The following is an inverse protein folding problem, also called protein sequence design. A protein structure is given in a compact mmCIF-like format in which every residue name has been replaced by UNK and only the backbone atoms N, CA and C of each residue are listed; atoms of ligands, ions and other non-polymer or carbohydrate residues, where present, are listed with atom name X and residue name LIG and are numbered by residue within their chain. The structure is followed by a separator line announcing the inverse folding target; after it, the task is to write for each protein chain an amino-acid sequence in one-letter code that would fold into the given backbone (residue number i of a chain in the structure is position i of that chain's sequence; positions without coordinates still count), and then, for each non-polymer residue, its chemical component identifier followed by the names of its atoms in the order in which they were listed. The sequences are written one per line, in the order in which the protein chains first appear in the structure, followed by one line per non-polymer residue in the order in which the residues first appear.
data_IF_230945591374
#
_entry.id   IF_230945591374
#
_cell.length_a   1.000
_cell.length_b   1.000
_cell.length_c   1.000
_cell.angle_alpha   90.00
_cell.angle_beta   90.00
_cell.angle_gamma   90.00
#
_symmetry.space_group_name_H-M   'P 1'
#
loop_
_entity.id
_entity.type
_entity.pdbx_description
1 polymer ?
#
# COMPACT_ATOMS: atom_id res chain seq x y z
N UNK A 1 5.55 -1.59 0.01
CA UNK A 1 5.91 -2.49 1.57
C UNK A 1 4.83 -3.59 0.86
N UNK A 2 5.21 -5.16 1.23
CA UNK A 2 5.33 -6.02 0.51
C UNK A 2 4.68 -6.53 1.89
N UNK A 3 2.97 -7.02 2.88
CA UNK A 3 2.68 -7.67 3.49
C UNK A 3 2.54 -9.25 3.08
N UNK A 4 3.02 -10.19 3.81
CA UNK A 4 2.90 -11.12 2.76
C UNK A 4 2.38 -12.53 4.37
N UNK A 5 1.44 -13.21 4.02
CA UNK A 5 0.98 -14.28 5.11
C UNK A 5 1.29 -15.27 4.75
N UNK A 6 2.11 -16.55 5.07
CA UNK A 6 1.50 -17.85 5.13
C UNK A 6 1.63 -18.64 6.35
N UNK A 7 0.42 -19.11 5.70
CA UNK A 7 -0.31 -19.61 7.08
C UNK A 7 -0.83 -18.85 8.53
N UNK A 8 0.07 -19.02 9.57
CA UNK A 8 0.55 -18.17 10.79
C UNK A 8 1.26 -17.25 11.05
N UNK A 9 2.37 -17.15 9.65
CA UNK A 9 3.35 -16.45 9.82
C UNK A 9 3.05 -14.89 8.96
N UNK A 10 3.40 -13.65 9.53
CA UNK A 10 2.90 -12.88 8.63
C UNK A 10 4.29 -11.79 8.59
N UNK A 11 5.02 -11.22 7.54
CA UNK A 11 6.15 -10.81 7.31
C UNK A 11 5.51 -9.54 6.66
N UNK A 12 6.21 -8.47 7.08
CA UNK A 12 5.99 -6.81 6.37
C UNK A 12 7.44 -6.34 5.69
N UNK A 13 7.60 -6.85 4.31
CA UNK A 13 8.94 -6.98 3.70
C UNK A 13 8.81 -5.06 3.22
N UNK A 14 9.98 -4.76 3.24
CA UNK A 14 10.47 -3.46 2.51
C UNK A 14 11.40 -3.72 1.34
N UNK A 15 11.06 -2.45 -0.08
CA UNK A 15 11.62 -2.77 -1.30
C UNK A 15 13.41 -3.20 -0.75
N UNK A 16 13.83 -3.09 0.24
CA UNK A 16 15.19 -3.44 0.67
C UNK A 16 15.70 -4.87 1.12
N UNK A 17 14.22 -5.66 1.03
CA UNK A 17 14.08 -7.07 1.86
C UNK A 17 14.37 -7.18 3.47
N UNK A 18 14.11 -6.24 4.08
CA UNK A 18 14.01 -6.26 5.25
C UNK A 18 12.58 -6.26 5.95
N UNK A 19 12.38 -7.29 6.90
CA UNK A 19 11.24 -7.52 7.48
C UNK A 19 10.96 -6.43 8.80
N UNK A 20 9.58 -5.72 8.45
CA UNK A 20 9.57 -4.43 9.63
C UNK A 20 8.38 -5.14 10.40
N UNK A 21 7.91 -6.85 10.51
CA UNK A 21 6.69 -7.36 11.20
C UNK A 21 6.87 -6.41 12.79
N UNK A 22 8.35 -6.47 13.25
CA UNK A 22 8.24 -6.28 14.53
C UNK A 22 8.10 -4.88 14.90
N UNK A 23 7.42 -4.36 14.28
CA UNK A 23 7.67 -2.43 13.96
C UNK A 23 6.07 -2.29 13.84
N UNK A 24 5.61 -2.79 12.91
CA UNK A 24 4.00 -2.60 12.51
C UNK A 24 3.26 -3.22 12.82
N UNK A 25 2.80 -3.44 14.42
CA UNK A 25 2.05 -5.01 15.36
C UNK A 25 0.78 -5.14 14.83
N UNK A 26 -0.04 -3.76 14.60
CA UNK A 26 -1.45 -3.70 13.82
C UNK A 26 -1.52 -3.86 12.83
N UNK A 27 -0.76 -3.52 11.92
CA UNK A 27 -0.39 -4.22 10.64
C UNK A 27 -0.73 -5.50 10.48
N UNK A 28 0.24 -6.38 11.42
CA UNK A 28 0.58 -7.46 11.48
C UNK A 28 -0.60 -8.13 11.92
N UNK A 29 -1.22 -7.78 12.55
CA UNK A 29 -2.80 -8.11 13.55
C UNK A 29 -4.28 -8.61 12.54
N UNK A 30 -3.68 -7.01 11.70
CA UNK A 30 -4.98 -6.81 10.74
C UNK A 30 -4.55 -7.96 9.49
N UNK A 31 -3.27 -8.32 8.87
CA UNK A 31 -2.82 -9.44 8.06
C UNK A 31 -3.14 -10.66 8.58
N UNK A 32 -3.22 -10.93 9.73
CA UNK A 32 -3.18 -12.29 10.54
C UNK A 32 -5.11 -12.67 10.85
N UNK A 33 -5.81 -11.55 10.20
CA UNK A 33 -7.11 -11.44 11.09
C UNK A 33 -7.63 -11.66 9.79
N UNK A 34 -7.17 -11.70 8.24
CA UNK A 34 -7.83 -12.20 7.05
C UNK A 34 -8.22 -13.46 7.04
N UNK A 35 -9.30 -13.92 6.56
CA UNK A 35 -9.88 -14.62 6.03
C UNK A 35 -9.75 -15.97 4.83
N UNK A 36 -8.04 -15.91 5.07
CA UNK A 36 -7.03 -16.58 3.95
C UNK A 36 -6.36 -17.24 4.59
N UNK A 37 -5.68 -18.51 4.05
CA UNK A 37 -4.64 -19.21 4.30
C UNK A 37 -2.81 -18.50 4.49
N UNK A 38 -2.96 -17.91 2.84
CA UNK A 38 -2.00 -17.62 2.30
C UNK A 38 -2.50 -16.15 1.63
N UNK A 39 -1.52 -14.53 1.50
CA UNK A 39 -1.75 -13.78 0.68
C UNK A 39 -0.47 -13.03 0.62
N UNK A 40 -0.13 -12.06 -0.81
CA UNK A 40 0.63 -11.17 -0.63
C UNK A 40 0.42 -9.86 -1.18
N UNK A 41 0.04 -9.02 -0.30
CA UNK A 41 -0.52 -7.55 -0.47
C UNK A 41 0.84 -6.55 -0.70
N UNK A 42 0.40 -5.78 -1.80
CA UNK A 42 1.72 -4.38 -1.78
C UNK A 42 0.57 -3.31 -1.52
N UNK A 43 1.45 -2.41 -0.84
CA UNK A 43 0.96 -1.04 0.07
C UNK A 43 1.86 -0.33 0.24
N UNK A 44 1.46 0.98 0.75
CA UNK A 44 2.26 1.88 1.85
C UNK A 44 1.71 2.02 3.14
N UNK A 45 2.94 2.39 3.78
CA UNK A 45 2.54 2.37 5.24
C UNK A 45 2.49 3.54 5.50
N UNK A 46 1.63 4.13 6.07
CA UNK A 46 1.24 6.05 6.17
C UNK A 46 1.00 5.53 7.98
N UNK A 47 1.22 6.73 8.79
CA UNK A 47 0.82 7.37 10.03
C UNK A 47 -0.23 8.35 9.34
N UNK A 48 -1.20 8.71 9.98
CA UNK A 48 -2.01 9.77 10.28
C UNK A 48 -1.82 10.86 10.91
N UNK A 49 -2.19 12.40 11.09
CA UNK A 49 -2.31 13.32 12.34
C UNK A 49 -3.44 13.28 12.93
N UNK A 50 -4.22 13.88 13.83
CA UNK A 50 -5.24 13.82 14.49
C UNK A 50 -6.43 14.66 13.13
N UNK A 51 -5.74 15.12 12.29
CA UNK A 51 -6.30 15.59 11.13
C UNK A 51 -7.05 14.68 10.16
N UNK A 52 -6.07 13.26 10.23
CA UNK A 52 -6.73 12.36 9.23
C UNK A 52 -5.19 12.74 8.18
N UNK A 53 -4.54 13.51 8.33
CA UNK A 53 -3.52 13.55 7.09
C UNK A 53 -2.27 12.87 7.50
N UNK A 54 -1.73 12.30 6.06
CA UNK A 54 -0.37 11.52 6.09
C UNK A 54 0.82 11.74 6.58
N UNK A 55 1.53 11.71 7.59
CA UNK A 55 2.55 12.36 7.84
C UNK A 55 3.53 11.57 8.29
N UNK A 56 4.79 11.78 7.39
CA UNK A 56 5.74 10.41 7.36
C UNK A 56 6.50 10.75 8.23
N UNK A 57 6.71 12.35 9.08
CA UNK A 57 7.25 12.22 10.63
C UNK A 57 6.61 11.40 11.39
N UNK A 58 5.95 10.81 11.52
CA UNK A 58 5.06 10.20 12.82
C UNK A 58 5.08 8.66 12.34
N UNK A 59 6.04 8.23 10.90
CA UNK A 59 6.45 6.63 11.20
C UNK A 59 7.75 6.94 11.28
N UNK A 60 8.43 7.84 11.93
CA UNK A 60 10.28 7.86 11.93
C UNK A 60 10.44 8.30 13.53
N UNK A 61 9.29 8.81 13.89
CA UNK A 61 9.85 8.97 15.74
C UNK A 61 9.05 7.97 16.53
N UNK A 62 7.99 7.38 16.17
CA UNK A 62 7.19 6.65 17.23
C UNK A 62 7.35 5.12 17.04
N UNK A 63 8.40 5.28 18.21
CA UNK A 63 9.00 3.29 18.26
C UNK A 63 7.93 1.98 19.03
N UNK A 64 6.77 3.40 19.52
CA UNK A 64 5.92 2.03 20.83
C UNK A 64 4.31 2.30 20.45
N UNK A 65 3.70 3.16 19.77
CA UNK A 65 2.27 3.65 19.93
C UNK A 65 1.80 4.02 17.99
N UNK A 66 0.86 2.66 17.57
CA UNK A 66 0.97 2.34 16.11
C UNK A 66 -0.11 2.96 15.63
N UNK A 67 -0.47 3.80 15.35
CA UNK A 67 -1.11 4.23 13.82
C UNK A 67 -1.11 4.27 12.81
N UNK A 68 0.27 3.60 12.45
CA UNK A 68 0.22 2.89 10.82
C UNK A 68 -0.61 1.98 10.40
N UNK A 69 -1.00 1.80 9.49
CA UNK A 69 -1.79 1.42 8.40
C UNK A 69 -0.95 1.36 7.11
N UNK A 70 -1.50 0.25 6.67
CA UNK A 70 -1.13 -0.34 5.49
C UNK A 70 -2.17 0.08 4.27
N UNK A 71 -1.97 1.21 3.82
CA UNK A 71 -2.97 1.67 2.25
C UNK A 71 -2.41 0.26 1.01
N UNK A 72 -3.34 -0.45 1.18
CA UNK A 72 -3.19 -1.35 0.11
C UNK A 72 -3.99 -1.12 -1.16
N UNK A 73 -3.10 -1.44 -2.27
CA UNK A 73 -2.99 -1.03 -3.76
C UNK A 73 -2.84 -1.82 -4.73
N UNK A 74 -2.75 -3.29 -4.13
CA UNK A 74 -2.76 -4.51 -5.81
C UNK A 74 -2.40 -5.74 -4.45
N UNK A 75 -2.82 -6.90 -5.02
CA UNK A 75 -2.52 -8.20 -4.63
C UNK A 75 -2.15 -9.06 -5.40
N UNK A 76 -0.75 -9.33 -5.30
CA UNK A 76 0.29 -10.52 -5.55
C UNK A 76 -0.19 -11.92 -5.68
N UNK A 77 -0.72 -12.50 -4.54
CA UNK A 77 -1.00 -13.85 -4.38
C UNK A 77 -2.12 -14.20 -3.44
N UNK A 78 -3.03 -15.31 -3.45
CA UNK A 78 -4.03 -15.32 -2.79
C UNK A 78 -4.08 -16.95 -2.70
N UNK A 79 -4.78 -17.27 -1.42
CA UNK A 79 -4.38 -18.85 -1.46
C UNK A 79 -3.28 -20.14 -2.64
N UNK A 80 -2.27 -19.24 -2.23
CA UNK A 80 -1.34 -20.32 -3.34
C UNK A 80 -1.34 -19.96 -4.78
N UNK A 81 -2.38 -18.94 -5.23
CA UNK A 81 -2.20 -18.44 -6.55
C UNK A 81 -1.73 -17.49 -6.67
N UNK A 82 -1.12 -17.31 -7.48
CA UNK A 82 -0.31 -16.16 -8.40
C UNK A 82 -1.00 -15.22 -8.92
N UNK A 83 -1.13 -14.07 -8.76
CA UNK A 83 -2.27 -12.95 -9.36
C UNK A 83 -1.38 -11.68 -10.27
N UNK A 84 0.04 -11.98 -10.19
CA UNK A 84 0.57 -10.83 -10.83
C UNK A 84 0.64 -10.79 -12.39
N UNK A 85 -0.05 -11.84 -13.19
CA UNK A 85 -0.13 -12.01 -14.53
C UNK A 85 -1.74 -11.53 -14.65
N UNK A 86 -2.88 -11.55 -13.71
CA UNK A 86 -4.18 -10.79 -14.04
C UNK A 86 -3.59 -9.29 -14.09
N UNK A 87 -5.09 -8.93 -14.96
CA UNK A 87 -5.05 -7.68 -15.20
C UNK A 87 -5.33 -6.60 -13.94
N UNK A 88 -5.17 -5.72 -13.43
CA UNK A 88 -5.04 -4.76 -12.69
C UNK A 88 -6.12 -4.99 -11.60
N UNK A 89 -7.37 -4.77 -13.35
CA UNK A 89 -8.78 -4.00 -12.32
C UNK A 89 -8.96 -5.85 -11.36
N UNK A 90 -8.76 -6.91 -12.03
CA UNK A 90 -9.02 -8.26 -11.49
C UNK A 90 -8.19 -7.87 -10.03
N UNK A 91 -6.77 -7.84 -9.93
CA UNK A 91 -6.37 -7.92 -9.08
C UNK A 91 -6.82 -7.18 -7.73
N UNK A 92 -7.48 -5.79 -7.95
CA UNK A 92 -7.85 -4.63 -7.38
C UNK A 92 -9.52 -5.18 -6.57
N UNK A 93 -10.45 -5.88 -7.48
CA UNK A 93 -11.59 -6.40 -7.34
C UNK A 93 -11.42 -7.49 -6.01
N UNK A 94 -10.44 -8.65 -6.45
CA UNK A 94 -9.75 -9.45 -4.92
C UNK A 94 -9.69 -8.92 -4.03
N UNK A 95 -8.68 -7.82 -4.25
CA UNK A 95 -8.26 -7.22 -3.16
C UNK A 95 -8.89 -6.59 -2.27
N UNK A 96 -10.27 -5.69 -2.90
CA UNK A 96 -11.47 -4.95 -2.29
C UNK A 96 -12.51 -6.07 -1.64
N UNK A 97 -12.28 -7.16 -1.79
CA UNK A 97 -12.89 -8.65 -1.35
C UNK A 97 -12.31 -9.09 -0.53
N UNK A 98 -10.96 -8.89 -0.05
CA UNK A 98 -10.43 -9.42 0.89
C UNK A 98 -10.50 -8.56 2.18
N UNK A 99 -10.43 -7.44 1.80
CA UNK A 99 -10.37 -6.45 2.36
C UNK A 99 -11.57 -5.77 2.73
N UNK A 100 -13.22 -6.45 2.89
CA UNK A 100 -14.18 -5.95 2.95
C UNK A 100 -13.98 -6.41 4.39
N UNK A 101 -15.13 -5.33 5.03
CA UNK A 101 -15.13 -5.51 6.55
C UNK A 101 -13.81 -5.02 7.80
N UNK A 102 -12.53 -5.06 6.82
CA UNK A 102 -10.95 -4.72 7.80
C UNK A 102 -10.98 -2.79 8.77
N UNK A 103 -11.11 -3.03 9.73
CA UNK A 103 -11.56 -1.56 9.52
C UNK A 103 -10.19 -0.90 10.73
N UNK A 104 -9.07 -1.97 11.05
CA UNK A 104 -7.78 -1.62 11.62
C UNK A 104 -6.74 -2.16 11.09
N UNK A 105 -5.57 -1.08 10.78
CA UNK A 105 -4.08 -1.56 10.15
C UNK A 105 -3.79 -1.84 9.18
N UNK A 106 -5.04 -2.11 8.27
CA UNK A 106 -5.46 -2.22 6.27
C UNK A 106 -6.51 -1.62 6.04
N UNK A 107 -6.66 -0.75 5.25
CA UNK A 107 -7.03 -0.46 4.01
C UNK A 107 -6.58 -0.25 2.82
N UNK A 108 -7.63 -0.24 2.35
CA UNK A 108 -8.09 -0.02 0.62
C UNK A 108 -7.97 0.67 0.28
N UNK A 109 -6.90 1.50 -0.71
CA UNK A 109 -6.40 2.42 -1.20
C UNK A 109 -7.39 2.74 -2.29
N UNK A 110 -8.65 3.69 -2.19
CA UNK A 110 -9.73 3.78 -2.82
C UNK A 110 -9.52 5.14 -2.57
N UNK A 111 -8.37 5.59 -3.53
CA UNK A 111 -7.88 7.43 -3.76
C UNK A 111 -8.40 7.52 -5.15
N UNK A 112 -9.39 8.69 -4.86
CA UNK A 112 -9.48 9.63 -5.87
C UNK A 112 -10.67 10.32 -5.41
N UNK A 113 -10.25 12.00 -4.99
CA UNK A 113 -11.31 12.74 -4.68
C UNK A 113 -11.59 13.35 -6.00
N UNK A 114 -11.29 13.17 -6.92
CA UNK A 114 -11.33 13.60 -8.54
C UNK A 114 -12.82 13.12 -8.98
N UNK A 115 -13.34 13.68 -9.68
CA UNK A 115 -13.86 13.15 -10.45
C UNK A 115 -13.29 11.81 -11.65
N UNK A 116 -13.60 10.67 -11.22
CA UNK A 116 -13.21 9.44 -11.04
C UNK A 116 -12.88 9.54 -13.25
N UNK A 117 -13.75 9.69 -13.53
CA UNK A 117 -13.56 9.59 -15.23
C UNK A 117 -12.30 10.72 -15.70
N UNK A 118 -11.83 11.58 -14.98
CA UNK A 118 -10.86 12.54 -15.21
C UNK A 118 -9.08 11.76 -15.20
N UNK A 119 -9.55 11.72 -13.78
CA UNK A 119 -8.25 10.16 -13.73
C UNK A 119 -8.06 8.92 -14.61
N UNK A 120 -9.33 8.42 -14.74
CA UNK A 120 -9.28 7.11 -15.54
C UNK A 120 -8.80 7.56 -17.05
N UNK A 121 -9.81 8.54 -17.74
CA UNK A 121 -8.72 8.87 -18.64
C UNK A 121 -7.24 9.40 -19.12
N UNK A 122 -6.69 9.88 -17.91
CA UNK A 122 -5.49 10.46 -17.92
C UNK A 122 -4.72 9.05 -18.18
N UNK A 123 -4.99 7.93 -17.08
CA UNK A 123 -4.56 6.64 -17.01
C UNK A 123 -4.79 5.54 -18.03
N UNK A 124 -5.62 5.88 -18.74
CA UNK A 124 -5.88 5.23 -20.60
C UNK A 124 -4.72 5.71 -20.97
N UNK A 125 -4.50 7.16 -20.95
CA UNK A 125 -4.04 7.65 -21.77
C UNK A 125 -2.35 7.54 -21.90
N UNK A 126 -2.04 7.02 -20.66
CA UNK A 126 -0.72 6.76 -20.02
C UNK A 126 -0.86 5.09 -20.48
N UNK A 127 -1.51 4.20 -20.86
CA UNK A 127 -1.35 2.78 -21.28
C UNK A 127 -1.73 2.25 -19.99
N UNK A 128 -1.86 2.80 -19.07
CA UNK A 128 -1.59 1.77 -17.35
C UNK A 128 -2.91 1.27 -17.46
N UNK A 129 -4.25 1.20 -18.10
CA UNK A 129 -5.33 -0.02 -18.18
C UNK A 129 -4.50 -1.36 -18.54
N UNK A 130 -5.08 -2.49 -17.82
CA UNK A 130 -5.26 -3.59 -17.74
C UNK A 130 -3.94 -4.45 -17.74
N UNK A 131 -2.52 -3.20 -17.03
CA UNK A 131 -1.26 -3.86 -16.82
C UNK A 131 -1.00 -5.22 -15.80
N UNK A 132 -0.20 -5.65 -16.19
CA UNK A 132 0.17 -6.86 -15.39
C UNK A 132 1.21 -6.16 -14.39
N UNK A 133 1.50 -7.05 -13.21
CA UNK A 133 2.31 -6.47 -12.24
C UNK A 133 3.81 -6.77 -12.52
N UNK A 134 4.72 -5.64 -12.58
CA UNK A 134 6.54 -5.83 -12.93
C UNK A 134 6.89 -5.37 -11.87
N UNK A 135 7.89 -6.24 -11.42
CA UNK A 135 8.70 -6.29 -10.29
C UNK A 135 9.81 -4.94 -10.43
N UNK A 136 10.02 -4.15 -9.55
CA UNK A 136 10.80 -3.39 -10.27
C UNK A 136 10.61 -2.04 -10.38
N UNK A 137 11.26 -1.21 -11.39
CA UNK A 137 11.45 0.09 -11.82
C UNK A 137 10.34 -0.45 -13.49
N UNK A 138 9.29 0.15 -13.49
CA UNK A 138 8.51 -0.21 -14.34
C UNK A 138 7.72 1.52 -15.08
N UNK A 139 7.26 1.47 -16.18
CA UNK A 139 6.83 2.50 -16.41
C UNK A 139 5.03 2.28 -16.27
N UNK A 140 4.99 1.38 -15.97
CA UNK A 140 3.06 0.98 -16.09
C UNK A 140 3.02 1.34 -14.47
N UNK A 141 3.61 1.52 -13.86
CA UNK A 141 3.31 2.86 -12.73
C UNK A 141 3.87 4.12 -12.16
N UNK A 142 2.69 4.96 -12.61
CA UNK A 142 3.12 6.40 -12.76
C UNK A 142 2.91 6.95 -10.79
N UNK A 143 3.81 7.20 -10.17
CA UNK A 143 3.55 7.40 -9.03
C UNK A 143 3.43 9.46 -9.35
N UNK A 144 2.01 9.82 -9.48
CA UNK A 144 2.16 11.63 -9.90
C UNK A 144 2.11 12.06 -8.25
N UNK A 145 2.79 13.01 -8.04
CA UNK A 145 2.74 13.64 -7.05
C UNK A 145 1.66 15.07 -7.68
N UNK A 146 1.13 15.12 -5.92
CA UNK A 146 0.31 16.43 -6.41
C UNK A 146 0.60 17.68 -5.65
N UNK A 147 1.26 18.65 -6.68
CA UNK A 147 1.94 19.91 -6.48
C UNK A 147 1.62 20.54 -4.97
N UNK A 148 0.16 20.28 -4.50
CA UNK A 148 -0.57 21.32 -3.51
C UNK A 148 -0.56 20.88 -2.22
N UNK A 149 0.01 19.47 -2.41
CA UNK A 149 0.29 18.46 -1.18
C UNK A 149 1.28 19.53 0.26
N UNK A 150 0.94 19.16 1.19
CA UNK A 150 1.30 20.08 1.99
C UNK A 150 3.00 19.27 2.27
N UNK A 151 2.71 18.02 1.53
CA UNK A 151 4.23 17.38 2.03
C UNK A 151 5.18 17.79 0.92
N UNK A 152 4.73 18.16 -0.19
CA UNK A 152 5.42 18.61 -1.20
C UNK A 152 6.40 20.32 -1.12
N UNK A 153 5.10 20.89 -0.32
CA UNK A 153 5.69 22.30 0.29
C UNK A 153 7.20 22.77 1.15
N UNK A 154 7.28 21.48 1.91
CA UNK A 154 8.60 20.98 2.70
C UNK A 154 9.49 21.22 1.68
N UNK A 155 10.78 22.73 2.04
CA UNK A 155 12.21 21.90 1.40
C UNK A 155 12.59 21.06 1.18
N UNK A 156 13.73 20.70 0.49
CA UNK A 156 13.96 19.67 0.38
C UNK A 156 15.78 19.92 1.38
N UNK A 157 15.65 20.52 2.53
CA UNK A 157 16.79 20.90 3.44
C UNK A 157 16.67 19.82 4.93
N UNK A 158 17.09 18.62 4.16
CA UNK A 158 17.10 17.53 6.14
C UNK A 158 17.88 16.38 4.68
N UNK A 159 19.30 16.48 4.67
CA UNK A 159 20.26 15.43 4.08
C UNK A 159 19.88 14.29 4.95
N UNK A 160 19.94 12.96 4.21
CA UNK A 160 19.45 11.80 4.65
C UNK A 160 21.03 11.08 4.78
N UNK A 161 21.64 11.58 5.40
CA UNK A 161 23.10 11.01 6.21
C UNK A 161 22.94 9.70 6.74
N UNK A 162 23.76 9.08 5.98
CA UNK A 162 24.22 7.52 6.25
C UNK A 162 23.56 6.45 6.72
#
# INVERSE_FOLDING_TARGET
MLARRDGGRVRLVSRRGLDWAWRFRMIVAAVEALAVRSCIIDGEVIACDSNGLADFQLLRWRLHHDPAILCAFDLLELDGHGLRDEPIEKRKAELAQLLDGCRHGLVLNCVFDDPGPVVFEHARALGCEGTRYAAGRTDNWLKVKNPGAPAMLRKPEEDWGG
#
